data_IF_196540084093
#
_entry.id   IF_196540084093
#
_cell.length_a   1.000
_cell.length_b   1.000
_cell.length_c   1.000
_cell.angle_alpha   90.00
_cell.angle_beta   90.00
_cell.angle_gamma   90.00
#
_symmetry.space_group_name_H-M   'P 1'
#
loop_
_entity.id
_entity.type
_entity.pdbx_description
1 polymer ?
#
# COMPACT_ATOMS: atom_id res chain seq x y z
N UNK A 1 3.63 -30.49 28.04
CA UNK A 1 3.05 -29.49 29.35
C UNK A 1 2.35 -28.63 28.67
N UNK A 2 1.17 -28.39 29.12
CA UNK A 2 0.75 -27.10 28.13
C UNK A 2 1.14 -25.65 28.60
N UNK A 3 1.84 -25.14 27.34
CA UNK A 3 2.46 -23.52 27.63
C UNK A 3 1.94 -22.49 28.80
N UNK A 4 0.61 -23.15 28.84
CA UNK A 4 -0.19 -22.64 29.72
C UNK A 4 0.01 -22.63 31.38
N UNK A 5 0.81 -23.29 31.30
CA UNK A 5 1.31 -23.66 33.29
C UNK A 5 2.46 -23.15 33.67
N UNK A 6 3.71 -23.07 32.73
CA UNK A 6 5.28 -22.32 33.41
C UNK A 6 4.95 -21.09 33.45
N UNK A 7 5.48 -20.99 34.93
CA UNK A 7 5.68 -19.82 35.56
C UNK A 7 6.52 -18.95 34.80
N UNK A 8 6.97 -18.85 33.56
CA UNK A 8 7.43 -18.11 32.46
C UNK A 8 6.75 -17.55 31.08
N UNK A 9 5.44 -18.55 31.08
CA UNK A 9 4.44 -17.98 30.45
C UNK A 9 4.30 -16.20 30.35
N UNK A 10 4.33 -15.79 29.22
CA UNK A 10 4.24 -14.67 29.18
C UNK A 10 4.99 -12.82 29.51
N UNK A 11 6.23 -13.89 30.05
CA UNK A 11 7.51 -12.48 30.29
C UNK A 11 8.39 -12.13 28.69
N UNK A 12 8.31 -13.13 27.49
CA UNK A 12 8.97 -13.02 26.84
C UNK A 12 8.35 -12.12 25.21
N UNK A 13 8.84 -11.15 24.55
CA UNK A 13 8.54 -10.97 23.29
C UNK A 13 7.76 -11.98 22.18
N UNK A 14 8.76 -12.79 22.54
CA UNK A 14 8.31 -14.36 21.33
C UNK A 14 7.17 -14.98 21.90
N UNK A 15 6.47 -15.28 23.17
CA UNK A 15 5.47 -15.33 23.78
C UNK A 15 4.93 -14.67 23.07
N UNK A 16 4.74 -13.63 23.11
CA UNK A 16 3.85 -12.71 22.32
C UNK A 16 3.34 -12.62 21.43
N UNK A 17 4.19 -12.41 20.22
CA UNK A 17 4.29 -13.03 18.75
C UNK A 17 3.34 -14.12 18.57
N UNK A 18 4.05 -15.40 19.26
CA UNK A 18 3.20 -16.88 18.86
C UNK A 18 2.29 -16.83 19.82
N UNK A 19 1.52 -16.23 20.23
CA UNK A 19 0.19 -16.13 21.29
C UNK A 19 -1.18 -15.67 19.91
N UNK A 20 -0.33 -14.46 19.41
CA UNK A 20 -1.18 -13.79 18.27
C UNK A 20 -1.86 -14.65 17.38
N UNK A 21 -3.00 -14.20 16.52
CA UNK A 21 -3.27 -15.73 15.28
C UNK A 21 -2.50 -14.59 14.17
N UNK A 22 -1.70 -15.95 13.18
CA UNK A 22 -0.96 -15.46 12.14
C UNK A 22 -1.89 -14.47 11.06
N UNK A 23 -3.60 -14.95 11.03
CA UNK A 23 -4.44 -14.66 10.29
C UNK A 23 -4.97 -13.18 10.56
N UNK A 24 -4.63 -12.63 12.11
CA UNK A 24 -4.68 -11.15 12.29
C UNK A 24 -3.71 -10.33 11.75
N UNK A 25 -2.31 -10.61 11.49
CA UNK A 25 -1.05 -10.24 10.98
C UNK A 25 -1.18 -9.96 9.44
N UNK A 26 -2.18 -11.27 8.88
CA UNK A 26 -2.34 -11.19 7.41
C UNK A 26 -3.75 -10.05 6.85
N UNK A 27 -4.65 -9.80 8.26
CA UNK A 27 -5.98 -9.34 7.59
C UNK A 27 -5.12 -7.35 8.04
N UNK A 28 -4.59 -7.42 9.19
CA UNK A 28 -4.02 -5.77 9.19
C UNK A 28 -3.16 -5.46 8.29
N UNK A 29 -2.31 -6.79 7.55
CA UNK A 29 -1.82 -6.05 6.96
C UNK A 29 -2.42 -5.94 5.14
N UNK A 30 -3.03 -6.72 4.85
CA UNK A 30 -4.50 -6.30 4.02
C UNK A 30 -4.81 -4.75 4.21
N UNK A 31 -5.40 -4.66 5.02
CA UNK A 31 -6.16 -3.40 5.70
C UNK A 31 -5.27 -2.18 5.73
N UNK A 32 -4.09 -1.74 6.55
CA UNK A 32 -2.77 -1.25 5.98
C UNK A 32 -2.43 -1.27 4.73
N UNK A 33 -2.18 -1.60 3.97
CA UNK A 33 -1.89 -1.59 2.73
C UNK A 33 -2.92 -0.65 1.63
N UNK A 34 -4.26 -1.07 1.97
CA UNK A 34 -5.29 -0.49 1.46
C UNK A 34 -5.12 1.03 1.71
N UNK A 35 -5.66 1.21 3.16
CA UNK A 35 -5.99 2.24 3.84
C UNK A 35 -4.70 3.32 3.19
N UNK A 36 -3.59 3.06 3.00
CA UNK A 36 -2.55 3.81 3.47
C UNK A 36 -2.63 4.19 2.14
N UNK A 37 -2.38 3.46 0.93
CA UNK A 37 -2.59 4.00 0.01
C UNK A 37 -3.66 4.55 -0.65
N UNK A 38 -4.75 4.71 -0.12
CA UNK A 38 -5.93 5.86 -0.24
C UNK A 38 -6.17 7.11 0.69
N UNK A 39 -4.86 7.24 1.25
CA UNK A 39 -4.52 7.99 2.43
C UNK A 39 -3.74 8.82 1.43
N UNK A 40 -2.87 8.78 1.17
CA UNK A 40 -1.73 8.96 -0.02
C UNK A 40 -2.30 9.49 -1.30
N UNK A 41 -3.32 8.82 -2.31
CA UNK A 41 -3.88 9.03 -3.35
C UNK A 41 -4.72 10.49 -2.70
N UNK A 42 -5.57 10.60 -1.75
CA UNK A 42 -6.55 11.62 -1.20
C UNK A 42 -5.31 12.76 -1.07
N UNK A 43 -4.45 12.51 -0.36
CA UNK A 43 -3.68 14.06 0.28
C UNK A 43 -3.13 14.27 -1.14
N UNK A 44 -2.30 13.42 -2.32
CA UNK A 44 -1.68 14.16 -3.31
C UNK A 44 -2.96 14.45 -3.78
N UNK A 45 -4.45 14.60 -4.32
CA UNK A 45 -5.61 14.92 -5.16
C UNK A 45 -5.74 16.10 -4.25
N UNK A 46 -5.83 16.33 -3.22
CA UNK A 46 -6.14 17.78 -2.30
C UNK A 46 -4.78 18.67 -2.68
N UNK A 47 -3.60 18.16 -2.78
CA UNK A 47 -2.37 19.08 -2.91
C UNK A 47 -2.46 19.35 -4.34
N UNK A 48 -3.01 19.07 -5.52
CA UNK A 48 -3.03 19.52 -6.52
C UNK A 48 -3.94 20.06 -7.32
N UNK A 49 -5.54 19.77 -6.39
CA UNK A 49 -6.74 20.17 -6.88
C UNK A 49 -6.56 22.01 -6.15
N UNK A 50 -6.62 21.63 -5.37
CA UNK A 50 -6.31 23.08 -4.45
C UNK A 50 -5.66 24.37 -5.28
N UNK A 51 -4.45 23.56 -5.54
CA UNK A 51 -3.59 24.58 -6.53
C UNK A 51 -3.86 24.92 -8.39
N UNK A 52 -5.03 23.70 -8.71
CA UNK A 52 -5.18 23.75 -10.17
C UNK A 52 -6.42 24.65 -10.34
N UNK A 53 -7.54 24.69 -9.25
CA UNK A 53 -8.81 25.47 -8.65
C UNK A 53 -8.29 26.85 -8.68
N UNK A 54 -6.76 27.05 -7.98
CA UNK A 54 -6.71 28.68 -7.76
C UNK A 54 -6.24 29.08 -9.04
N UNK A 55 -5.44 28.23 -9.64
CA UNK A 55 -4.75 29.01 -10.73
C UNK A 55 -5.79 28.93 -12.15
N UNK A 56 -6.67 28.01 -12.47
CA UNK A 56 -7.54 28.26 -13.31
C UNK A 56 -8.55 29.32 -13.02
N UNK A 57 -8.69 29.94 -11.96
CA UNK A 57 -9.37 31.20 -11.93
C UNK A 57 -8.90 32.41 -13.14
N UNK A 58 -7.64 32.50 -12.85
CA UNK A 58 -6.97 33.64 -13.77
C UNK A 58 -6.60 33.02 -15.51
N UNK A 59 -6.49 31.66 -14.92
CA UNK A 59 -6.28 30.99 -16.74
C UNK A 59 -6.63 29.43 -16.90
N UNK A 60 -8.06 29.95 -17.15
CA UNK A 60 -8.95 28.57 -17.01
C UNK A 60 -8.68 27.27 -18.38
N UNK A 61 -7.85 27.72 -19.43
CA UNK A 61 -7.03 26.31 -19.81
C UNK A 61 -6.25 25.69 -19.47
N UNK A 62 -5.79 26.11 -17.78
CA UNK A 62 -5.19 24.71 -17.35
C UNK A 62 -6.57 23.54 -17.22
N UNK A 63 -7.36 23.73 -16.77
CA UNK A 63 -8.21 23.02 -16.13
C UNK A 63 -8.14 21.52 -16.81
N UNK A 64 -8.25 21.06 -18.08
CA UNK A 64 -8.82 20.15 -18.64
C UNK A 64 -7.11 19.20 -18.96
N UNK A 65 -6.10 19.88 -18.75
CA UNK A 65 -4.73 19.40 -19.17
C UNK A 65 -4.31 18.99 -18.10
N UNK A 66 -4.47 19.82 -17.14
CA UNK A 66 -3.84 19.23 -16.03
C UNK A 66 -4.36 18.25 -14.68
N UNK A 67 -5.54 17.42 -15.46
CA UNK A 67 -6.25 16.51 -14.82
C UNK A 67 -5.78 15.35 -14.81
N UNK A 68 -3.96 15.31 -15.76
CA UNK A 68 -3.23 14.40 -15.50
C UNK A 68 -2.75 14.19 -14.45
N UNK A 69 -2.33 15.12 -13.58
CA UNK A 69 -1.40 14.96 -12.78
C UNK A 69 -2.92 14.49 -11.45
N UNK A 70 -4.16 14.32 -11.44
CA UNK A 70 -4.96 14.26 -10.73
C UNK A 70 -5.08 12.47 -10.91
N UNK A 71 -5.18 11.81 -12.37
CA UNK A 71 -5.05 10.96 -12.25
C UNK A 71 -4.08 9.88 -11.95
N UNK A 72 -2.84 10.57 -12.16
CA UNK A 72 -1.02 9.74 -11.50
C UNK A 72 -1.36 9.60 -9.61
N UNK A 73 -1.85 10.28 -9.29
CA UNK A 73 -2.87 10.73 -8.08
C UNK A 73 -3.32 9.29 -7.60
N UNK A 74 -4.51 8.90 -8.32
CA UNK A 74 -5.39 7.96 -8.49
C UNK A 74 -5.01 6.58 -8.65
N UNK A 75 -3.87 6.50 -9.47
CA UNK A 75 -3.59 5.78 -9.72
C UNK A 75 -2.44 4.55 -8.61
N UNK A 76 -1.99 5.70 -7.49
CA UNK A 76 -1.20 4.72 -6.36
C UNK A 76 -2.64 4.59 -5.62
N UNK A 77 -3.85 4.68 -5.82
CA UNK A 77 -4.79 3.93 -5.15
C UNK A 77 -4.73 2.41 -5.77
N UNK A 78 -5.18 2.79 -6.68
CA UNK A 78 -5.16 1.39 -7.78
C UNK A 78 -4.26 0.02 -7.45
N UNK A 79 -3.13 0.64 -7.11
CA UNK A 79 -1.82 -0.16 -6.95
C UNK A 79 -2.19 -0.65 -5.34
N UNK A 80 -2.50 0.20 -4.58
CA UNK A 80 -2.91 -0.73 -2.66
C UNK A 80 -4.33 -1.54 -3.17
N UNK A 81 -5.20 -0.98 -4.08
CA UNK A 81 -6.42 -2.29 -4.30
C UNK A 81 -6.14 -3.34 -5.16
N UNK A 82 -5.22 -3.34 -5.78
CA UNK A 82 -4.29 -4.72 -6.60
C UNK A 82 -4.07 -5.25 -5.76
N UNK A 83 -2.71 -4.75 -5.01
CA UNK A 83 -2.13 -5.56 -3.85
C UNK A 83 -3.37 -6.28 -2.60
N UNK A 84 -4.27 -5.36 -2.48
CA UNK A 84 -4.88 -5.68 -1.09
C UNK A 84 -5.90 -7.15 -1.53
N UNK A 85 -6.12 -7.33 -2.91
CA UNK A 85 -6.78 -8.13 -3.61
C UNK A 85 -5.71 -9.55 -4.04
N UNK A 86 -4.21 -9.15 -4.40
CA UNK A 86 -3.79 -10.55 -4.21
C UNK A 86 -3.40 -11.04 -2.65
N UNK A 87 -3.07 -10.11 -1.78
CA UNK A 87 -2.98 -10.20 -0.98
C UNK A 87 -4.17 -11.37 0.12
N UNK A 88 -5.17 -10.84 -0.21
CA UNK A 88 -6.39 -11.42 0.43
C UNK A 88 -6.60 -12.91 -0.49
N UNK A 89 -6.32 -12.96 -1.41
CA UNK A 89 -6.13 -14.30 -2.29
C UNK A 89 -5.39 -15.59 -1.91
N UNK A 90 -4.04 -14.90 -0.91
CA UNK A 90 -3.47 -15.98 -0.27
C UNK A 90 -3.50 -16.27 1.04
N UNK A 91 -4.64 -15.34 2.11
CA UNK A 91 -4.74 -15.60 2.96
C UNK A 91 -5.96 -16.77 2.76
N UNK A 92 -5.69 -18.35 2.54
CA UNK A 92 -6.95 -18.94 2.65
C UNK A 92 -6.67 -19.28 4.49
N UNK A 93 -8.14 -19.53 4.98
CA UNK A 93 -8.71 -20.57 6.17
C UNK A 93 -8.85 -21.82 6.40
N UNK A 94 -7.93 -22.65 6.59
CA UNK A 94 -8.06 -24.02 6.76
C UNK A 94 -9.33 -24.39 7.15
N UNK A 95 -10.26 -25.63 6.90
CA UNK A 95 -10.81 -26.15 6.75
C UNK A 95 -11.04 -27.12 8.27
N UNK A 96 -12.34 -27.40 8.79
CA UNK A 96 -12.28 -28.25 9.61
C UNK A 96 -11.39 -29.66 9.70
N UNK A 97 -10.51 -29.43 9.83
CA UNK A 97 -9.28 -30.75 10.09
C UNK A 97 -10.00 -32.28 11.00
N UNK A 98 -9.93 -33.21 9.78
CA UNK A 98 -10.00 -34.40 10.42
C UNK A 98 -9.23 -34.50 11.19
N UNK A 99 -8.97 -36.42 11.42
CA UNK A 99 -7.79 -36.67 12.41
C UNK A 99 -7.04 -37.27 11.80
N UNK A 100 -7.14 -37.60 10.82
CA UNK A 100 -6.20 -37.73 9.56
C UNK A 100 -5.18 -37.04 8.94
N UNK A 101 -5.24 -35.74 8.48
CA UNK A 101 -4.72 -34.66 8.07
C UNK A 101 -3.63 -34.12 8.40
N UNK A 102 -2.91 -33.54 7.97
CA UNK A 102 -1.05 -33.51 7.87
C UNK A 102 -1.00 -32.18 9.03
N UNK A 103 -0.26 -32.85 9.72
CA UNK A 103 0.52 -32.05 10.97
C UNK A 103 0.50 -30.42 10.26
N UNK A 104 -0.02 -29.47 10.88
CA UNK A 104 -0.05 -28.14 10.15
C UNK A 104 1.07 -27.33 10.68
N UNK A 105 2.10 -27.31 10.14
CA UNK A 105 3.03 -26.23 9.88
C UNK A 105 3.15 -25.15 10.74
N UNK A 106 3.12 -25.11 11.96
CA UNK A 106 3.00 -23.48 12.73
C UNK A 106 4.19 -22.61 12.03
N UNK A 107 5.56 -23.03 11.84
CA UNK A 107 6.21 -22.17 11.93
C UNK A 107 5.95 -21.22 10.09
N UNK A 108 5.53 -22.15 9.13
CA UNK A 108 5.16 -21.36 7.97
C UNK A 108 4.17 -21.25 8.13
N UNK A 109 3.18 -20.82 8.72
CA UNK A 109 2.22 -20.05 8.81
C UNK A 109 2.28 -18.46 9.84
N UNK A 110 3.38 -18.81 10.52
CA UNK A 110 3.69 -17.48 11.18
C UNK A 110 4.87 -16.87 10.42
N UNK A 111 5.23 -17.59 9.49
CA UNK A 111 6.07 -16.77 8.26
C UNK A 111 4.86 -16.59 7.12
N UNK A 112 3.91 -16.72 7.06
CA UNK A 112 2.74 -16.50 5.87
C UNK A 112 2.36 -15.52 6.22
N UNK A 113 1.95 -15.33 7.45
CA UNK A 113 1.16 -13.99 8.40
C UNK A 113 1.89 -12.83 8.52
N UNK A 114 3.86 -13.13 8.92
CA UNK A 114 4.29 -11.79 8.67
C UNK A 114 4.46 -11.09 7.45
N UNK A 115 4.97 -12.19 6.50
CA UNK A 115 5.16 -11.86 5.25
C UNK A 115 4.36 -11.08 4.66
N UNK A 116 2.90 -11.63 4.64
CA UNK A 116 1.54 -10.80 4.03
C UNK A 116 1.62 -9.05 4.83
N UNK A 117 1.70 -9.17 6.08
CA UNK A 117 1.79 -8.04 7.24
C UNK A 117 2.56 -6.88 6.87
N UNK A 118 4.04 -7.62 6.22
CA UNK A 118 5.23 -6.70 5.59
C UNK A 118 4.92 -6.28 4.42
N UNK A 119 4.57 -7.10 3.43
CA UNK A 119 4.04 -6.88 2.02
C UNK A 119 2.81 -5.44 2.24
N UNK A 120 1.80 -5.65 2.59
CA UNK A 120 1.14 -4.37 3.14
C UNK A 120 1.21 -3.33 3.56
N UNK A 121 2.50 -3.31 4.69
CA UNK A 121 2.86 -2.37 5.30
C UNK A 121 4.04 -1.50 4.13
N UNK A 122 4.93 -2.01 3.49
CA UNK A 122 5.82 -2.21 2.47
C UNK A 122 4.77 -0.87 1.44
N UNK A 123 4.15 -1.60 0.76
CA UNK A 123 3.22 -1.37 -0.55
C UNK A 123 2.65 0.26 0.09
N UNK A 124 2.07 -0.11 1.54
CA UNK A 124 0.62 1.10 2.45
C UNK A 124 1.87 2.44 2.01
N UNK A 125 2.94 2.14 2.94
CA UNK A 125 3.78 3.21 2.80
C UNK A 125 4.52 3.92 1.70
N UNK A 126 4.96 3.57 0.87
CA UNK A 126 5.45 3.38 -0.24
C UNK A 126 4.77 4.77 -1.36
N UNK A 127 3.39 3.82 -1.51
CA UNK A 127 2.18 4.80 -1.88
C UNK A 127 1.43 6.02 -1.19
N UNK A 128 1.53 6.03 -0.24
CA UNK A 128 2.05 7.46 0.97
C UNK A 128 2.88 8.13 -0.02
N UNK A 129 4.00 7.89 -0.02
CA UNK A 129 5.28 8.87 -0.22
C UNK A 129 5.02 8.92 -1.73
N UNK A 130 4.39 7.99 -2.52
CA UNK A 130 4.47 7.97 -3.75
C UNK A 130 3.01 9.35 -3.89
N UNK A 131 2.32 9.10 -3.85
CA UNK A 131 0.93 9.90 -3.60
C UNK A 131 1.33 11.42 -3.38
N UNK A 132 2.05 11.53 -2.41
CA UNK A 132 2.00 13.12 -1.37
C UNK A 132 2.90 13.88 -2.79
N UNK A 133 4.57 13.18 -3.42
CA UNK A 133 5.45 13.19 -3.99
C UNK A 133 4.84 13.45 -5.34
N UNK A 134 4.18 13.30 -6.11
CA UNK A 134 3.13 13.38 -7.30
C UNK A 134 2.45 14.48 -7.12
N UNK A 135 1.63 14.53 -5.61
CA UNK A 135 0.65 15.81 -5.22
C UNK A 135 1.42 17.03 -5.64
N UNK A 136 2.64 17.14 -5.30
CA UNK A 136 3.41 18.47 -4.61
C UNK A 136 3.61 18.66 -6.08
N UNK A 137 4.48 17.55 -6.66
CA UNK A 137 4.73 17.95 -8.70
C UNK A 137 3.74 18.31 -8.88
N UNK A 138 2.42 17.79 -8.91
CA UNK A 138 1.12 18.08 -9.88
C UNK A 138 0.76 19.52 -9.51
N UNK A 139 0.95 20.09 -7.94
CA UNK A 139 0.41 21.03 -7.94
C UNK A 139 1.59 22.31 -7.95
N UNK A 140 2.91 22.01 -8.56
CA UNK A 140 4.21 23.00 -8.95
C UNK A 140 3.62 23.10 -10.55
N UNK A 141 3.21 21.62 -11.40
CA UNK A 141 2.77 21.58 -12.57
C UNK A 141 1.76 22.59 -12.89
N UNK A 142 0.57 22.53 -12.02
CA UNK A 142 -0.46 23.62 -12.62
C UNK A 142 -0.08 24.98 -12.06
N UNK A 143 0.54 25.76 -11.17
CA UNK A 143 1.02 27.00 -11.20
C UNK A 143 2.04 27.39 -12.27
N UNK A 144 2.77 26.62 -12.78
CA UNK A 144 3.44 26.85 -13.63
C UNK A 144 3.10 26.39 -14.82
N UNK A 145 2.36 26.14 -15.62
CA UNK A 145 1.21 26.09 -16.42
C UNK A 145 0.13 27.53 -16.76
N UNK A 146 0.09 27.84 -15.54
CA UNK A 146 -0.82 28.68 -15.56
C UNK A 146 0.11 30.15 -16.06
N UNK A 147 1.45 30.23 -15.59
CA UNK A 147 2.89 31.23 -16.09
C UNK A 147 2.51 31.20 -17.73
N UNK A 148 3.42 30.04 -18.15
CA UNK A 148 3.76 29.42 -19.40
C UNK A 148 3.45 28.16 -19.80
N UNK A 149 2.81 27.84 -21.00
CA UNK A 149 2.23 26.64 -21.35
C UNK A 149 2.85 25.44 -21.61
N UNK A 150 4.65 25.76 -22.17
CA UNK A 150 5.80 25.28 -22.30
C UNK A 150 6.37 24.56 -21.77
N UNK A 151 5.93 24.52 -20.32
CA UNK A 151 6.39 24.20 -18.81
C UNK A 151 6.10 22.98 -18.77
N UNK A 152 4.98 23.04 -18.90
CA UNK A 152 3.86 21.74 -18.56
C UNK A 152 4.59 19.97 -19.02
N UNK A 153 4.98 19.83 -19.97
CA UNK A 153 5.73 18.64 -20.58
C UNK A 153 6.76 18.18 -19.76
N UNK A 154 7.83 19.65 -19.46
CA UNK A 154 8.96 19.28 -18.62
C UNK A 154 8.51 18.88 -17.22
N UNK A 155 7.66 19.48 -16.49
CA UNK A 155 7.19 18.80 -15.64
C UNK A 155 6.56 17.89 -14.91
N UNK A 156 5.93 17.37 -16.02
CA UNK A 156 5.12 16.20 -16.48
C UNK A 156 6.05 14.91 -16.24
N UNK A 157 7.18 15.02 -17.05
CA UNK A 157 8.52 14.35 -16.90
C UNK A 157 8.75 13.55 -15.27
N UNK A 158 8.72 15.03 -14.48
CA UNK A 158 9.00 14.63 -12.76
C UNK A 158 7.86 13.87 -12.39
N UNK A 159 6.76 14.25 -12.70
CA UNK A 159 5.23 13.30 -12.09
C UNK A 159 5.20 11.74 -12.40
N UNK A 160 5.71 12.14 -13.81
CA UNK A 160 5.76 10.63 -13.94
C UNK A 160 7.16 9.26 -13.06
N UNK A 161 8.33 10.27 -12.97
CA UNK A 161 9.29 9.25 -12.07
C UNK A 161 8.59 9.62 -10.30
N UNK A 162 8.30 10.13 -9.96
CA UNK A 162 7.60 10.51 -8.75
C UNK A 162 6.34 8.95 -9.02
N UNK A 163 5.36 9.12 -9.67
CA UNK A 163 4.42 8.14 -9.90
C UNK A 163 5.10 6.59 -9.60
N UNK A 164 6.25 6.23 -10.52
CA UNK A 164 7.18 5.27 -10.67
C UNK A 164 7.42 4.24 -8.97
N UNK A 165 7.50 5.40 -8.33
CA UNK A 165 7.98 4.93 -6.72
C UNK A 165 7.06 3.95 -5.90
N UNK A 166 5.76 4.28 -6.56
CA UNK A 166 4.63 3.51 -6.16
C UNK A 166 4.53 2.11 -6.69
N UNK A 167 4.87 2.02 -8.06
CA UNK A 167 5.31 0.31 -8.55
C UNK A 167 6.18 -0.27 -8.23
N UNK A 168 7.18 0.44 -7.70
CA UNK A 168 8.41 -0.40 -7.50
C UNK A 168 8.27 -0.99 -5.53
N UNK A 169 7.31 -0.40 -4.94
CA UNK A 169 6.45 -0.54 -3.97
C UNK A 169 5.74 -2.04 -4.00
N UNK A 170 4.68 -1.61 -5.43
CA UNK A 170 4.17 -3.29 -5.46
C UNK A 170 4.84 -4.60 -5.95
N UNK A 171 5.69 -4.14 -6.24
CA UNK A 171 7.03 -5.20 -7.19
C UNK A 171 7.50 -5.68 -5.50
N UNK A 172 7.83 -4.97 -4.92
CA UNK A 172 8.56 -5.97 -3.88
C UNK A 172 7.65 -5.89 -2.79
N UNK A 173 6.15 -5.40 -2.90
CA UNK A 173 4.79 -6.48 -1.86
C UNK A 173 4.91 -7.67 -2.74
N UNK A 174 4.98 -8.13 -3.99
CA UNK A 174 4.86 -9.28 -4.58
C UNK A 174 5.80 -10.32 -4.09
N UNK A 175 6.91 -9.69 -4.05
CA UNK A 175 8.14 -10.76 -4.30
C UNK A 175 8.30 -11.08 -2.94
N UNK A 176 7.82 -10.35 -1.74
CA UNK A 176 7.72 -10.40 -0.31
C UNK A 176 6.40 -11.49 -0.09
N UNK A 177 5.68 -11.30 -0.67
CA UNK A 177 3.97 -12.66 -0.38
C UNK A 177 4.04 -13.99 -1.11
N UNK A 178 5.41 -13.32 -1.81
CA UNK A 178 5.38 -14.81 -3.34
C UNK A 178 6.00 -16.54 -2.59
N UNK A 179 6.72 -16.27 -1.40
CA UNK A 179 6.88 -17.45 -0.59
C UNK A 179 5.71 -17.70 0.43
N UNK A 180 5.32 -16.40 0.98
CA UNK A 180 3.65 -17.14 1.98
C UNK A 180 3.08 -17.78 1.64
N UNK A 181 3.06 -19.45 1.50
CA UNK A 181 2.08 -20.11 1.49
C UNK A 181 1.27 -20.28 2.64
N UNK A 182 -0.10 -19.79 2.38
CA UNK A 182 -1.12 -20.23 3.64
C UNK A 182 -1.55 -21.80 3.83
N UNK A 183 -1.05 -23.07 4.73
CA UNK A 183 -1.55 -24.08 4.54
C UNK A 183 -2.98 -24.09 4.24
N UNK A 184 -3.50 -25.30 3.49
CA UNK A 184 -4.32 -25.38 2.65
C UNK A 184 -5.64 -26.19 3.85
#
# INVERSE_FOLDING_TARGET
MSVATDALFNEGWGDVLTSISPYMWGNIGIAVGLGFSVIGAAWGIFLTGSSLLGAAVKAPRIRSKNLVSIIFCEATAIYGVIISIILQNKVEVPGVRGPHDAPLDLNQLYFAGYAVFGAGLAVGLTNIASGISVGIAGSSCALADAQNANLYVKILIVEIFASALGIFGVIVGIIMSNNAGFPK
#
